data_IF_028683270009
#
_entry.id   IF_028683270009
#
_cell.length_a   1.000
_cell.length_b   1.000
_cell.length_c   1.000
_cell.angle_alpha   90.00
_cell.angle_beta   90.00
_cell.angle_gamma   90.00
#
_symmetry.space_group_name_H-M   'P 1'
#
loop_
_entity.id
_entity.type
_entity.pdbx_description
1 polymer ?
#
# COMPACT_ATOMS: atom_id res chain seq x y z
N UNK A 1 1.25 27.89 44.78
CA UNK A 1 2.02 26.70 45.22
C UNK A 1 0.89 25.45 44.04
N UNK A 2 -1.04 26.09 43.75
CA UNK A 2 -1.26 25.24 43.44
C UNK A 2 -1.17 24.91 41.87
N UNK A 3 -0.83 25.89 40.86
CA UNK A 3 -0.32 25.87 39.46
C UNK A 3 0.95 25.08 39.38
N UNK A 4 1.96 24.37 40.41
CA UNK A 4 2.93 24.06 39.97
C UNK A 4 2.92 22.38 40.50
N UNK A 5 1.75 22.37 41.47
CA UNK A 5 0.98 20.69 41.68
C UNK A 5 0.71 20.23 40.32
N UNK A 6 -0.47 20.84 39.84
CA UNK A 6 -1.19 20.64 38.72
C UNK A 6 -0.33 20.40 37.40
N UNK A 7 0.82 20.82 37.02
CA UNK A 7 1.36 20.91 36.56
C UNK A 7 2.52 19.70 36.25
N UNK A 8 2.86 18.99 37.12
CA UNK A 8 3.24 18.17 38.02
C UNK A 8 2.12 16.83 37.44
N UNK A 9 1.48 17.20 38.03
CA UNK A 9 -0.01 15.72 37.60
C UNK A 9 0.09 15.72 35.99
N UNK A 10 0.03 16.89 35.67
CA UNK A 10 -0.73 16.45 33.92
C UNK A 10 0.60 15.89 33.57
N UNK A 11 2.09 15.74 33.62
CA UNK A 11 3.13 15.50 33.38
C UNK A 11 3.13 13.57 34.06
N UNK A 12 3.27 13.68 34.99
CA UNK A 12 2.85 12.60 35.46
C UNK A 12 2.33 11.36 34.81
N UNK A 13 0.39 11.52 34.28
CA UNK A 13 -0.21 11.13 33.76
C UNK A 13 0.19 11.01 32.13
N UNK A 14 0.62 12.44 31.56
CA UNK A 14 1.23 12.06 30.21
C UNK A 14 2.13 10.89 30.38
N UNK A 15 3.24 11.04 30.91
CA UNK A 15 4.13 10.15 31.11
C UNK A 15 3.77 8.00 31.14
N UNK A 16 2.26 8.53 32.03
CA UNK A 16 2.01 6.84 32.53
C UNK A 16 1.20 6.43 30.79
N UNK A 17 0.38 7.35 30.12
CA UNK A 17 -0.40 7.11 29.04
C UNK A 17 0.83 6.39 28.05
N UNK A 18 2.17 7.68 27.95
CA UNK A 18 3.09 7.13 27.15
C UNK A 18 3.52 5.70 27.47
N UNK A 19 3.87 5.66 28.77
CA UNK A 19 3.97 4.13 28.92
C UNK A 19 3.30 2.79 28.73
N UNK A 20 2.01 3.30 29.08
CA UNK A 20 1.10 2.43 29.01
C UNK A 20 0.99 1.69 27.15
N UNK A 21 0.96 3.41 26.27
CA UNK A 21 1.01 3.26 24.80
C UNK A 21 2.61 2.37 24.36
N UNK A 22 4.01 2.44 25.07
CA UNK A 22 4.86 1.88 24.95
C UNK A 22 4.98 0.31 25.20
N UNK A 23 4.32 -0.12 26.16
CA UNK A 23 4.11 -1.70 26.38
C UNK A 23 3.00 -2.18 25.50
N UNK A 24 1.73 -1.85 25.59
CA UNK A 24 0.95 -2.11 24.12
C UNK A 24 1.75 -2.13 22.51
N UNK A 25 2.61 -1.36 22.36
CA UNK A 25 3.33 -0.98 21.29
C UNK A 25 4.34 -2.39 21.10
N UNK A 26 5.43 -2.62 22.29
CA UNK A 26 6.30 -3.82 22.45
C UNK A 26 5.53 -5.16 23.10
N UNK A 27 4.45 -5.07 23.21
CA UNK A 27 3.75 -6.56 22.92
C UNK A 27 3.01 -6.42 21.45
N UNK A 28 2.81 -5.79 20.65
CA UNK A 28 2.94 -5.96 19.41
C UNK A 28 4.17 -6.10 18.05
N UNK A 29 5.11 -5.43 18.95
CA UNK A 29 6.19 -5.31 18.07
C UNK A 29 6.35 -5.94 16.91
N UNK A 30 6.75 -7.78 17.54
CA UNK A 30 7.11 -8.89 16.95
C UNK A 30 6.45 -8.96 15.28
N UNK A 31 4.92 -8.91 15.92
CA UNK A 31 4.09 -8.75 15.15
C UNK A 31 3.93 -7.78 14.08
N UNK A 32 4.60 -6.79 14.06
CA UNK A 32 4.46 -5.21 13.57
C UNK A 32 5.73 -5.67 12.19
N UNK A 33 7.00 -6.36 12.81
CA UNK A 33 7.90 -6.48 12.40
C UNK A 33 7.91 -7.34 11.19
N UNK A 34 7.46 -8.85 11.77
CA UNK A 34 6.70 -9.70 10.77
C UNK A 34 6.46 -9.35 9.86
N UNK A 35 5.23 -8.35 9.63
CA UNK A 35 4.42 -7.98 8.68
C UNK A 35 5.58 -7.28 7.86
N UNK A 36 6.22 -5.96 8.17
CA UNK A 36 7.02 -5.52 7.74
C UNK A 36 8.23 -5.93 6.91
N UNK A 37 8.76 -7.08 7.16
CA UNK A 37 9.08 -8.20 6.40
C UNK A 37 8.65 -8.56 5.67
N UNK A 38 7.49 -9.30 5.73
CA UNK A 38 6.63 -9.85 4.41
C UNK A 38 6.33 -9.05 3.46
N UNK A 39 5.71 -7.96 3.81
CA UNK A 39 5.46 -7.19 3.26
C UNK A 39 6.10 -6.53 2.10
N UNK A 40 7.57 -6.16 2.68
CA UNK A 40 8.60 -5.59 1.43
C UNK A 40 8.18 -6.21 -0.27
N UNK A 41 8.41 -7.73 -0.56
CA UNK A 41 8.34 -8.26 -1.37
C UNK A 41 7.30 -7.41 -2.22
N UNK A 42 6.02 -7.33 -2.31
CA UNK A 42 4.77 -6.98 -2.50
C UNK A 42 4.67 -5.56 -3.09
N UNK A 43 5.59 -4.74 -1.89
CA UNK A 43 5.65 -3.12 -2.13
C UNK A 43 6.80 -3.20 -2.99
N UNK A 44 7.67 -3.93 -3.34
CA UNK A 44 8.94 -3.33 -4.16
C UNK A 44 8.22 -4.58 -5.54
N UNK A 45 7.68 -4.89 -5.65
CA UNK A 45 7.23 -5.87 -7.30
C UNK A 45 5.78 -4.70 -7.40
N UNK A 46 5.50 -4.14 -6.35
CA UNK A 46 4.41 -3.04 -7.29
C UNK A 46 5.17 -1.92 -7.25
N UNK A 47 6.21 -1.07 -6.85
CA UNK A 47 7.09 0.02 -7.40
C UNK A 47 7.69 -0.47 -8.62
N UNK A 48 8.00 -1.72 -8.94
CA UNK A 48 8.54 -2.27 -10.68
C UNK A 48 7.42 -1.93 -11.59
N UNK A 49 6.12 -1.74 -11.01
CA UNK A 49 4.84 -1.76 -12.34
C UNK A 49 4.51 -0.06 -12.14
N UNK A 50 5.31 0.59 -11.81
CA UNK A 50 4.76 2.02 -11.77
C UNK A 50 5.09 2.61 -12.90
N UNK A 51 6.59 2.51 -14.08
CA UNK A 51 6.62 2.63 -14.69
C UNK A 51 5.39 2.28 -16.19
N UNK A 52 5.32 0.79 -16.25
CA UNK A 52 4.38 0.57 -17.41
C UNK A 52 3.12 0.70 -16.68
N UNK A 53 2.99 1.03 -15.92
CA UNK A 53 1.59 1.75 -15.53
C UNK A 53 1.02 3.23 -15.98
N UNK A 54 2.17 3.54 -15.75
CA UNK A 54 2.25 5.52 -16.22
C UNK A 54 2.05 5.42 -17.74
N UNK A 55 2.78 4.66 -18.41
CA UNK A 55 2.87 4.21 -19.67
C UNK A 55 1.46 3.72 -20.28
N UNK A 56 0.56 3.16 -19.28
CA UNK A 56 -0.61 2.90 -20.43
C UNK A 56 -1.52 4.06 -19.91
N UNK A 57 -1.43 4.75 -18.76
CA UNK A 57 -2.18 5.92 -17.91
C UNK A 57 -2.11 6.58 -19.23
N UNK A 58 -1.22 6.99 -19.64
CA UNK A 58 -0.54 8.14 -20.82
C UNK A 58 -1.16 7.92 -21.74
N UNK A 59 -1.93 6.66 -22.32
CA UNK A 59 -2.37 6.11 -23.59
C UNK A 59 -0.88 6.30 -24.92
N UNK A 60 0.17 5.92 -24.06
CA UNK A 60 1.43 5.89 -24.30
C UNK A 60 1.37 4.15 -24.97
N UNK A 61 2.05 4.15 -26.17
CA UNK A 61 2.80 2.74 -26.52
C UNK A 61 2.96 2.15 -25.71
N UNK A 62 1.95 0.74 -25.29
CA UNK A 62 2.20 -0.64 -24.51
C UNK A 62 2.45 -1.49 -25.77
N UNK A 63 4.41 -1.70 -25.30
CA UNK A 63 4.14 -3.50 -26.08
C UNK A 63 3.66 -4.68 -25.11
N UNK A 64 3.16 -5.48 -26.39
CA UNK A 64 2.58 -6.93 -25.74
C UNK A 64 3.23 -7.46 -24.62
N UNK A 65 4.96 -7.12 -24.21
CA UNK A 65 5.36 -8.04 -23.71
C UNK A 65 5.22 -7.09 -22.28
N UNK A 66 5.27 -5.31 -22.52
CA UNK A 66 5.01 -5.09 -21.22
C UNK A 66 3.64 -5.46 -20.32
N UNK A 67 2.88 -5.50 -21.09
CA UNK A 67 1.12 -5.56 -20.88
C UNK A 67 1.52 -7.51 -19.92
N UNK A 68 1.99 -8.17 -20.50
CA UNK A 68 2.31 -9.66 -19.99
C UNK A 68 3.54 -9.41 -18.77
N UNK A 69 4.44 -8.99 -18.52
CA UNK A 69 4.73 -8.46 -17.03
C UNK A 69 4.14 -8.05 -16.04
N UNK A 70 2.95 -6.99 -16.86
CA UNK A 70 2.21 -6.32 -15.67
C UNK A 70 1.61 -7.69 -14.98
N UNK A 71 0.75 -8.35 -15.78
CA UNK A 71 -0.03 -9.65 -15.51
C UNK A 71 0.77 -10.07 -14.28
N UNK A 72 1.89 -11.01 -14.99
CA UNK A 72 3.10 -11.25 -13.81
C UNK A 72 3.03 -11.38 -12.84
N UNK A 73 3.56 -9.55 -12.45
CA UNK A 73 4.28 -9.27 -10.77
C UNK A 73 2.47 -9.16 -10.69
N UNK A 74 1.74 -8.64 -10.72
CA UNK A 74 0.61 -8.43 -10.09
C UNK A 74 0.04 -10.00 -9.49
N UNK A 75 0.34 -11.24 -10.55
CA UNK A 75 -0.07 -12.41 -10.02
C UNK A 75 0.78 -12.69 -8.98
N UNK A 76 2.06 -12.54 -8.95
CA UNK A 76 2.98 -12.63 -7.97
C UNK A 76 2.75 -11.85 -6.33
N UNK A 77 2.17 -10.70 -6.56
CA UNK A 77 1.96 -9.33 -5.79
C UNK A 77 0.34 -10.02 -5.05
N UNK A 78 -0.34 -10.61 -5.85
CA UNK A 78 -1.53 -11.17 -5.39
C UNK A 78 -1.23 -12.18 -4.33
N UNK A 79 -0.35 -13.49 -5.00
CA UNK A 79 -0.41 -14.59 -4.64
C UNK A 79 0.72 -14.22 -3.14
N UNK A 80 1.53 -13.26 -2.88
CA UNK A 80 2.77 -12.74 -1.54
C UNK A 80 1.84 -12.40 -1.10
N UNK A 81 0.85 -11.38 -1.12
CA UNK A 81 -0.54 -10.74 -0.04
C UNK A 81 -1.20 -11.71 0.20
N UNK A 82 -1.67 -12.58 -0.17
CA UNK A 82 -2.71 -13.61 0.29
C UNK A 82 -2.12 -14.51 1.02
N UNK A 83 -1.08 -14.46 1.60
CA UNK A 83 0.13 -15.41 2.33
C UNK A 83 0.10 -14.92 3.70
N UNK A 84 0.09 -13.73 3.81
CA UNK A 84 -0.10 -12.73 4.56
C UNK A 84 -1.20 -12.14 5.76
N UNK A 85 -0.83 -12.67 6.90
CA UNK A 85 -2.18 -12.44 7.39
C UNK A 85 -1.68 -10.65 8.39
N UNK A 86 -2.34 -9.67 7.59
CA UNK A 86 -1.97 -8.14 8.15
C UNK A 86 -2.80 -8.30 9.89
N UNK A 87 -1.82 -7.61 10.40
CA UNK A 87 -2.26 -7.40 11.70
C UNK A 87 -3.33 -5.74 11.52
N UNK A 88 -4.27 -6.13 12.30
CA UNK A 88 -5.46 -5.46 12.84
C UNK A 88 -5.43 -3.81 12.21
N UNK A 89 -4.36 -2.72 12.58
CA UNK A 89 -3.90 -1.75 12.57
C UNK A 89 -3.43 -1.43 10.84
N UNK A 90 -3.06 -2.55 10.43
CA UNK A 90 -2.38 -2.28 9.09
C UNK A 90 -3.36 -2.96 8.03
N UNK A 91 -4.60 -3.77 8.26
CA UNK A 91 -5.39 -4.37 7.86
C UNK A 91 -5.97 -3.74 6.20
N UNK A 92 -6.54 -2.30 6.50
CA UNK A 92 -7.06 -1.30 5.36
C UNK A 92 -6.26 -1.09 4.56
N UNK A 93 -4.34 -0.52 5.06
CA UNK A 93 -3.87 -0.62 4.24
C UNK A 93 -2.83 -1.65 3.53
N UNK A 94 -3.00 -2.95 3.71
CA UNK A 94 -3.32 -3.93 3.13
C UNK A 94 -3.72 -4.36 2.41
N UNK A 95 -5.43 -3.93 2.22
CA UNK A 95 -6.18 -4.58 1.54
C UNK A 95 -6.29 -3.22 0.40
N UNK A 96 -6.05 -2.30 0.57
CA UNK A 96 -5.75 -0.94 -0.70
C UNK A 96 -4.64 -1.53 -1.47
N UNK A 97 -3.32 -1.82 -0.76
CA UNK A 97 -2.34 -2.52 -1.73
C UNK A 97 -2.79 -3.67 -2.90
N UNK A 98 -3.66 -4.31 -2.19
CA UNK A 98 -4.40 -5.80 -3.02
C UNK A 98 -5.04 -5.12 -4.39
N UNK A 99 -6.46 -4.38 -3.74
CA UNK A 99 -7.18 -3.48 -4.63
C UNK A 99 -6.06 -2.69 -5.93
N UNK A 100 -4.85 -2.22 -5.44
CA UNK A 100 -4.38 -1.28 -6.15
C UNK A 100 -3.92 -2.66 -7.53
N UNK A 101 -3.15 -3.45 -6.81
CA UNK A 101 -2.47 -4.76 -7.60
C UNK A 101 -3.49 -4.87 -8.73
N UNK A 102 -4.55 -6.06 -7.80
CA UNK A 102 -6.45 -6.21 -9.05
C UNK A 102 -6.13 -5.13 -9.95
N UNK A 103 -6.04 -3.78 -9.87
CA UNK A 103 -6.37 -2.82 -10.89
C UNK A 103 -5.53 -2.57 -11.97
N UNK A 104 -4.64 -2.83 -11.28
CA UNK A 104 -2.90 -3.40 -12.66
C UNK A 104 -2.85 -3.73 -13.27
N UNK A 105 -3.93 -4.96 -12.70
CA UNK A 105 -3.95 -5.78 -13.72
C UNK A 105 -4.92 -6.05 -14.64
N UNK A 106 -6.60 -5.59 -14.25
CA UNK A 106 -7.12 -4.92 -15.48
C UNK A 106 -6.94 -4.12 -15.94
N UNK A 107 -6.23 -3.08 -15.45
CA UNK A 107 -5.69 -1.80 -16.75
C UNK A 107 -4.79 -2.76 -18.02
N UNK A 108 -4.07 -3.56 -16.95
CA UNK A 108 -3.44 -3.99 -18.49
C UNK A 108 -3.55 -5.36 -19.49
N UNK A 109 -4.80 -6.01 -18.78
CA UNK A 109 -5.94 -6.77 -19.39
C UNK A 109 -6.73 -5.66 -20.79
N UNK A 110 -7.30 -4.66 -20.25
CA UNK A 110 -8.44 -3.85 -20.92
C UNK A 110 -7.56 -3.12 -21.73
N UNK A 111 -6.06 -2.81 -21.57
CA UNK A 111 -5.31 -2.69 -22.75
C UNK A 111 -5.15 -3.12 -23.72
N UNK A 112 -4.53 -4.15 -23.19
CA UNK A 112 -4.23 -5.90 -24.08
C UNK A 112 -5.70 -5.55 -25.54
N UNK A 113 -6.62 -5.80 -24.81
CA UNK A 113 -7.79 -6.36 -25.16
C UNK A 113 -8.24 -4.63 -26.47
N UNK A 114 -7.88 -3.72 -26.07
CA UNK A 114 -8.27 -2.28 -27.03
C UNK A 114 -7.33 -1.98 -27.60
N UNK A 115 -5.85 -2.37 -27.79
CA UNK A 115 -4.99 -3.05 -28.66
C UNK A 115 -5.58 -3.66 -29.70
N UNK A 116 -5.92 -4.85 -29.48
CA UNK A 116 -6.47 -6.11 -30.87
C UNK A 116 -7.40 -5.55 -31.67
N UNK A 117 -8.44 -4.62 -30.89
CA UNK A 117 -10.38 -4.47 -31.11
C UNK A 117 -9.71 -2.33 -31.92
N UNK A 118 -8.14 -2.53 -31.22
CA UNK A 118 -8.26 -1.24 -32.16
C UNK A 118 -9.74 -0.03 -31.33
N UNK A 119 -9.39 -0.27 -30.28
CA UNK A 119 -11.11 0.29 -29.92
C UNK A 119 -10.22 1.10 -28.50
N UNK A 120 -10.51 2.56 -28.77
CA UNK A 120 -10.03 3.99 -28.17
C UNK A 120 -10.89 3.93 -27.01
N UNK A 121 -12.12 3.66 -26.82
CA UNK A 121 -12.90 3.93 -25.34
C UNK A 121 -12.10 2.62 -24.63
N UNK A 122 -12.36 1.72 -24.80
CA UNK A 122 -11.43 0.25 -24.05
C UNK A 122 -10.14 0.93 -23.53
N UNK A 123 -9.33 2.09 -24.64
CA UNK A 123 -8.12 2.66 -24.24
C UNK A 123 -8.04 3.35 -22.77
N UNK A 124 -8.95 4.15 -22.50
CA UNK A 124 -9.42 5.04 -21.69
C UNK A 124 -9.74 4.46 -20.44
N UNK A 125 -10.48 2.68 -20.68
CA UNK A 125 -11.08 2.75 -18.96
C UNK A 125 -9.26 2.16 -18.84
N UNK A 126 -8.97 1.65 -19.24
CA UNK A 126 -7.55 0.97 -19.04
C UNK A 126 -6.68 1.95 -18.93
N UNK A 127 -6.72 3.53 -19.21
CA UNK A 127 -6.11 4.65 -18.49
C UNK A 127 -6.57 4.49 -16.87
N UNK A 128 -8.09 4.66 -16.74
CA UNK A 128 -8.39 5.67 -15.75
C UNK A 128 -8.30 3.99 -14.45
N UNK A 129 -8.04 3.04 -15.40
CA UNK A 129 -7.93 1.82 -13.99
C UNK A 129 -6.40 2.20 -13.48
N UNK A 130 -5.39 2.63 -14.68
CA UNK A 130 -3.90 2.42 -13.98
C UNK A 130 -3.91 3.53 -13.66
N UNK A 131 -4.59 4.88 -13.96
CA UNK A 131 -4.38 5.92 -12.74
C UNK A 131 -4.93 5.34 -11.12
N UNK A 132 -6.03 4.84 -11.33
CA UNK A 132 -6.88 4.34 -9.91
C UNK A 132 -5.55 3.45 -9.06
N UNK A 133 -5.05 2.39 -9.64
CA UNK A 133 -3.93 1.52 -9.38
C UNK A 133 -3.19 2.25 -8.85
N UNK A 134 -2.09 3.47 -9.64
CA UNK A 134 -1.24 4.37 -9.46
C UNK A 134 -1.76 5.35 -7.80
N UNK A 135 -2.77 5.13 -7.87
CA UNK A 135 -3.26 6.46 -6.21
C UNK A 135 -3.14 5.57 -5.26
N UNK A 136 -3.83 4.30 -5.98
CA UNK A 136 -3.92 3.18 -4.32
C UNK A 136 -3.02 2.63 -3.56
N UNK A 137 -1.93 2.43 -4.56
CA UNK A 137 -0.75 1.69 -4.58
C UNK A 137 -0.09 3.38 -3.41
N UNK A 138 -0.03 4.20 -4.22
CA UNK A 138 1.02 5.08 -3.52
C UNK A 138 0.37 6.00 -2.08
N UNK A 139 -1.25 5.45 -1.77
CA UNK A 139 -1.56 5.81 -0.50
C UNK A 139 -1.23 4.31 0.11
N UNK A 140 -1.50 2.83 0.03
CA UNK A 140 -0.72 1.83 0.60
C UNK A 140 0.32 1.86 1.46
N UNK A 141 1.04 2.15 0.42
CA UNK A 141 2.47 2.89 0.35
C UNK A 141 3.46 3.91 2.04
N UNK A 142 2.07 4.92 1.72
CA UNK A 142 2.43 6.18 2.60
C UNK A 142 1.62 5.41 3.98
N UNK A 143 0.50 4.99 4.11
CA UNK A 143 -0.35 4.08 5.23
C UNK A 143 0.78 3.20 5.96
N UNK A 144 1.28 2.15 5.36
CA UNK A 144 1.90 1.25 5.61
C UNK A 144 3.10 1.61 6.57
N UNK A 145 3.75 2.49 5.73
CA UNK A 145 4.95 3.06 6.38
C UNK A 145 4.67 3.77 7.69
N UNK A 146 3.42 4.86 7.32
CA UNK A 146 2.99 5.79 8.92
C UNK A 146 2.85 4.73 9.92
N UNK A 147 2.03 3.70 9.53
CA UNK A 147 1.19 2.84 10.66
C UNK A 147 2.88 2.02 11.03
N UNK A 148 3.79 1.17 10.51
CA UNK A 148 5.16 1.18 10.89
C UNK A 148 6.26 1.86 11.70
N UNK A 149 5.94 3.06 12.29
CA UNK A 149 6.83 3.98 13.01
C UNK A 149 6.10 3.61 13.92
N UNK A 150 7.03 3.87 15.20
CA UNK A 150 7.08 3.80 16.57
C UNK A 150 6.36 4.89 16.91
N UNK A 151 5.22 5.31 17.99
CA UNK A 151 4.42 6.22 18.57
C UNK A 151 5.58 6.98 19.02
N UNK A 152 5.45 8.60 18.57
CA UNK A 152 6.38 9.48 19.49
C UNK A 152 5.47 10.40 19.95
N UNK A 153 5.99 10.93 20.78
CA UNK A 153 5.41 11.68 21.92
C UNK A 153 4.74 12.91 20.99
N UNK A 154 4.07 13.22 21.28
CA UNK A 154 3.58 15.44 20.60
C UNK A 154 3.65 16.15 21.69
#
# INVERSE_FOLDING_TARGET
MASLVAAVEDKLDAARQLQLARDRFTIRAPVMLEYRAAIRTPMDLFAQLVPALEAVRALSGSSPASLATIQQNVARILALAAAIVPPEEVAAAHALLVSAAQLAGNAAQIRREATLASDMARAWDASSAAAGALMLGAKARTDIRTLLRPPQLR
#
